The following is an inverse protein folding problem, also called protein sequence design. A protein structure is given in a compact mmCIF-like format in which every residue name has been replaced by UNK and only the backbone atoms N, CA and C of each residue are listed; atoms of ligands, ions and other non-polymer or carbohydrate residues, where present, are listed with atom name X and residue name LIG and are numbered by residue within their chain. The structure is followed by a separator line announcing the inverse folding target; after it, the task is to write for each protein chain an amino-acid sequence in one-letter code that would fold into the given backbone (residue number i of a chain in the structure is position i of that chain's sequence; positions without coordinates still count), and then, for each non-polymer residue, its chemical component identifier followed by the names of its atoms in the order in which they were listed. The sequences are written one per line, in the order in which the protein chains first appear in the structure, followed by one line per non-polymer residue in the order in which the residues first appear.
data_IF_513562973612
#
_entry.id   IF_513562973612
#
_cell.length_a   1.000
_cell.length_b   1.000
_cell.length_c   1.000
_cell.angle_alpha   90.00
_cell.angle_beta   90.00
_cell.angle_gamma   90.00
#
_symmetry.space_group_name_H-M   'P 1'
#
loop_
_entity.id
_entity.type
_entity.pdbx_description
1 polymer ?
#
# COMPACT_ATOMS: atom_id res chain seq x y z
N UNK A 1 40.97 -30.66 6.32
CA UNK A 1 39.63 -30.48 6.99
C UNK A 1 39.87 -29.36 7.30
N UNK A 2 39.08 -28.18 6.41
CA UNK A 2 38.84 -26.64 6.68
C UNK A 2 37.56 -26.81 6.65
N UNK A 3 37.02 -26.35 7.63
CA UNK A 3 35.52 -25.84 8.20
C UNK A 3 34.97 -24.50 7.63
N UNK A 4 35.25 -24.50 6.46
CA UNK A 4 33.96 -22.84 6.30
C UNK A 4 32.77 -23.27 6.49
N UNK A 5 32.71 -22.20 7.97
CA UNK A 5 31.74 -21.96 8.09
C UNK A 5 31.06 -20.71 7.60
N UNK A 6 30.41 -20.85 6.75
CA UNK A 6 29.09 -19.76 6.07
C UNK A 6 28.59 -18.91 7.09
N UNK A 7 29.37 -17.71 7.21
CA UNK A 7 28.54 -16.72 8.00
C UNK A 7 27.52 -15.95 7.12
N UNK A 8 26.35 -16.46 7.52
CA UNK A 8 25.49 -16.10 6.79
C UNK A 8 25.29 -14.59 7.65
N UNK A 9 25.83 -13.79 6.66
CA UNK A 9 25.38 -12.16 7.06
C UNK A 9 24.11 -12.05 7.10
N UNK A 10 23.68 -12.25 8.70
CA UNK A 10 22.32 -11.41 9.10
C UNK A 10 22.09 -9.53 8.26
N UNK A 11 21.82 -9.20 7.33
CA UNK A 11 21.56 -8.29 7.00
C UNK A 11 20.54 -7.41 8.53
N UNK A 12 21.41 -6.45 8.64
CA UNK A 12 20.60 -5.74 9.96
C UNK A 12 19.75 -5.12 9.26
N UNK A 13 18.65 -4.99 8.87
CA UNK A 13 17.55 -4.37 9.13
C UNK A 13 17.99 -2.01 8.64
N UNK A 14 17.71 -1.86 7.96
CA UNK A 14 18.36 -0.47 7.53
C UNK A 14 17.56 0.55 8.80
N UNK A 15 16.05 -0.28 9.25
CA UNK A 15 15.50 0.83 9.92
C UNK A 15 15.53 -0.13 11.43
N UNK A 16 15.99 0.49 12.61
CA UNK A 16 15.66 0.11 13.99
C UNK A 16 14.36 -0.15 14.48
N UNK A 17 14.33 -0.98 15.43
CA UNK A 17 12.51 -1.51 15.97
C UNK A 17 11.68 -0.22 16.26
N UNK A 18 12.58 0.91 17.11
CA UNK A 18 12.21 2.00 17.52
C UNK A 18 11.67 2.73 16.27
N UNK A 19 12.40 2.89 15.38
CA UNK A 19 12.01 3.35 13.90
C UNK A 19 10.55 2.73 13.44
N UNK A 20 10.49 1.59 13.88
CA UNK A 20 9.61 0.66 13.28
C UNK A 20 8.47 1.42 14.10
N UNK A 21 8.08 1.36 14.65
CA UNK A 21 7.46 1.09 16.00
C UNK A 21 7.01 2.80 15.55
N UNK A 22 7.90 3.82 15.87
CA UNK A 22 7.32 5.10 15.17
C UNK A 22 6.54 4.80 14.06
N UNK A 23 7.26 4.50 13.05
CA UNK A 23 6.48 4.45 12.05
C UNK A 23 4.79 4.01 11.75
N UNK A 24 4.70 2.59 12.56
CA UNK A 24 3.42 2.43 13.01
C UNK A 24 2.91 3.01 13.47
N UNK A 25 3.09 3.83 14.29
CA UNK A 25 2.15 5.05 15.46
C UNK A 25 1.69 5.85 14.20
N UNK A 26 2.69 6.50 13.65
CA UNK A 26 2.17 7.43 12.68
C UNK A 26 1.38 6.77 11.51
N UNK A 27 1.33 5.93 10.94
CA UNK A 27 0.72 5.35 10.26
C UNK A 27 -0.59 4.84 10.75
N UNK A 28 -0.64 4.36 12.05
CA UNK A 28 -2.05 4.40 12.70
C UNK A 28 -2.85 5.66 12.83
N UNK A 29 -2.57 6.62 13.03
CA UNK A 29 -3.02 7.71 13.07
C UNK A 29 -3.14 8.40 11.72
N UNK A 30 -2.47 8.42 10.93
CA UNK A 30 -3.00 8.68 9.08
C UNK A 30 -4.34 8.19 8.57
N UNK A 31 -3.85 6.03 8.70
CA UNK A 31 -5.16 5.44 8.05
C UNK A 31 -5.79 5.29 9.00
N UNK A 32 -6.39 5.78 10.10
CA UNK A 32 -7.55 6.34 10.85
C UNK A 32 -8.46 7.46 10.35
N UNK A 33 -7.79 8.36 9.77
CA UNK A 33 -8.25 9.70 8.89
C UNK A 33 -8.84 9.08 7.39
N UNK A 34 -7.69 8.29 7.11
CA UNK A 34 -8.20 7.61 5.89
C UNK A 34 -9.56 6.64 5.54
N UNK A 35 -9.66 5.55 6.38
CA UNK A 35 -10.45 4.49 6.97
C UNK A 35 -11.81 5.38 6.68
N UNK A 36 -12.12 6.65 7.50
CA UNK A 36 -13.33 7.30 7.49
C UNK A 36 -13.10 8.33 6.21
N UNK A 37 -12.45 8.45 5.69
CA UNK A 37 -12.50 9.05 4.07
C UNK A 37 -13.29 8.28 3.36
N UNK A 38 -12.65 7.48 3.29
CA UNK A 38 -13.17 5.65 2.46
C UNK A 38 -14.64 5.20 2.91
N UNK A 39 -14.72 5.62 4.13
CA UNK A 39 -16.16 5.56 4.46
C UNK A 39 -17.01 6.08 4.37
N UNK A 40 -16.98 7.17 3.86
CA UNK A 40 -17.74 8.72 3.61
C UNK A 40 -17.60 8.41 1.84
N UNK A 41 -16.39 7.74 0.99
CA UNK A 41 -16.48 7.94 -0.05
C UNK A 41 -17.58 6.79 -0.75
N UNK A 42 -17.74 5.55 0.16
CA UNK A 42 -18.15 4.33 -0.38
C UNK A 42 -19.88 4.38 0.80
N UNK A 43 -20.44 5.14 1.28
CA UNK A 43 -21.29 5.01 2.03
C UNK A 43 -21.37 3.79 2.94
N UNK A 44 -20.23 3.62 3.46
CA UNK A 44 -20.42 2.02 4.51
C UNK A 44 -18.94 2.21 5.39
N UNK A 45 -18.98 1.97 6.36
CA UNK A 45 -18.03 1.44 7.53
C UNK A 45 -16.67 1.44 7.05
N UNK A 46 -15.77 1.41 6.94
CA UNK A 46 -14.53 0.62 6.42
C UNK A 46 -13.66 0.97 8.71
N UNK A 47 -13.16 -0.12 8.53
CA UNK A 47 -12.75 -0.30 10.18
C UNK A 47 -11.38 -1.03 9.33
N UNK A 48 -10.10 -0.36 9.77
CA UNK A 48 -9.10 -0.46 9.94
C UNK A 48 -8.44 -1.19 11.14
N UNK A 49 -7.14 -2.46 11.40
CA UNK A 49 -7.15 -3.10 12.12
C UNK A 49 -5.61 -2.25 12.47
N UNK A 50 -4.85 -2.75 13.46
CA UNK A 50 -3.47 -1.85 14.09
C UNK A 50 -2.90 -2.17 13.01
N UNK A 51 -1.39 -1.29 12.57
CA UNK A 51 -0.94 -1.86 11.06
C UNK A 51 0.15 -2.57 12.38
N UNK A 52 0.58 -3.54 11.36
CA UNK A 52 1.81 -4.36 11.45
C UNK A 52 2.81 -3.89 10.65
N UNK A 53 4.11 -3.80 11.32
CA UNK A 53 5.05 -2.79 10.32
C UNK A 53 6.21 -3.48 10.28
N UNK A 54 6.94 -4.41 8.89
CA UNK A 54 7.71 -4.96 8.57
C UNK A 54 8.67 -4.35 7.85
N UNK A 55 10.08 -4.66 7.77
CA UNK A 55 10.99 -4.56 6.97
C UNK A 55 11.04 -5.92 6.14
N UNK A 56 11.05 -5.35 4.80
CA UNK A 56 11.34 -7.02 3.76
C UNK A 56 12.13 -6.21 2.85
N UNK A 57 13.15 -7.28 2.45
CA UNK A 57 13.72 -7.60 1.22
C UNK A 57 12.88 -7.82 0.14
N UNK A 58 12.84 -7.10 -1.06
CA UNK A 58 11.78 -6.98 -1.58
C UNK A 58 11.17 -8.30 -2.64
N UNK A 59 12.21 -8.90 -2.65
CA UNK A 59 12.02 -10.23 -3.70
C UNK A 59 11.30 -11.51 -2.34
N UNK A 60 11.33 -11.20 -0.97
CA UNK A 60 11.59 -12.05 0.07
C UNK A 60 9.91 -12.34 0.34
N UNK A 61 8.96 -11.73 -0.95
CA UNK A 61 7.97 -10.76 -0.44
C UNK A 61 6.87 -12.26 -1.25
N UNK A 62 6.29 -12.82 -1.16
CA UNK A 62 5.05 -13.60 -2.10
C UNK A 62 3.89 -13.01 -2.21
N UNK A 63 4.27 -12.54 -4.14
CA UNK A 63 2.92 -11.99 -4.17
C UNK A 63 1.79 -13.02 -5.01
N UNK A 64 1.98 -14.06 -5.17
CA UNK A 64 1.16 -14.83 -6.23
C UNK A 64 -0.04 -15.44 -5.69
N UNK A 65 0.04 -14.89 -4.45
CA UNK A 65 -2.01 -15.21 -3.54
C UNK A 65 -2.35 -14.11 -3.86
N UNK A 66 -1.48 -13.05 -4.83
CA UNK A 66 -2.58 -11.67 -5.23
C UNK A 66 -3.24 -11.66 -6.26
N UNK A 67 -2.38 -12.32 -7.62
CA UNK A 67 -2.31 -12.44 -8.68
C UNK A 67 -3.63 -12.78 -9.12
N UNK A 68 -4.09 -12.41 -10.35
CA UNK A 68 -3.85 -10.77 -11.06
C UNK A 68 -4.16 -9.73 -9.52
N UNK A 69 -2.91 -8.83 -9.45
CA UNK A 69 -3.52 -7.72 -8.43
C UNK A 69 -3.49 -6.27 -9.22
N UNK A 70 -3.95 -4.89 -8.96
CA UNK A 70 -4.10 -3.65 -9.12
C UNK A 70 -2.93 -3.28 -8.10
N UNK A 71 -1.71 -2.43 -8.73
CA UNK A 71 -1.43 -1.53 -7.66
C UNK A 71 -1.43 -0.19 -8.02
N UNK A 72 -1.57 0.61 -6.92
CA UNK A 72 -1.50 2.00 -7.05
C UNK A 72 -0.73 2.57 -6.20
N UNK A 73 0.25 3.69 -6.78
CA UNK A 73 1.13 4.24 -6.60
C UNK A 73 1.35 5.31 -6.05
N UNK A 74 0.81 6.32 -5.19
CA UNK A 74 1.85 8.13 -5.08
C UNK A 74 3.04 8.40 -4.89
N UNK A 75 3.28 9.26 -5.10
CA UNK A 75 4.81 10.13 -4.40
C UNK A 75 4.29 10.97 -3.42
N UNK A 76 5.02 11.01 -2.37
CA UNK A 76 5.16 12.63 -1.82
C UNK A 76 6.04 13.21 -2.23
N UNK A 77 5.39 14.51 -2.83
CA UNK A 77 5.88 15.84 -3.30
C UNK A 77 6.34 16.66 -2.24
N UNK A 78 6.09 16.28 -1.35
CA UNK A 78 6.58 18.23 -0.11
C UNK A 78 6.39 17.52 0.71
N UNK A 79 7.17 17.87 2.24
CA UNK A 79 7.16 17.16 2.95
C UNK A 79 8.23 16.58 3.63
N UNK A 80 7.69 15.29 2.96
CA UNK A 80 8.27 14.17 3.19
C UNK A 80 8.72 13.32 1.82
N UNK A 81 9.61 12.60 1.51
CA UNK A 81 9.79 12.02 0.24
C UNK A 81 9.75 10.71 0.53
N UNK A 82 9.59 10.25 -0.78
CA UNK A 82 9.20 8.39 -0.88
C UNK A 82 7.95 8.37 -1.67
N UNK A 83 7.48 6.80 -1.98
CA UNK A 83 6.43 6.55 -2.65
C UNK A 83 5.59 5.39 -1.68
N UNK A 84 4.04 5.69 -1.88
CA UNK A 84 3.20 4.75 -0.99
C UNK A 84 2.58 4.18 -2.06
N UNK A 85 2.44 2.71 -2.08
CA UNK A 85 1.93 1.85 -3.30
C UNK A 85 1.10 0.85 -2.28
N UNK A 86 -0.03 0.79 -2.78
CA UNK A 86 -1.24 -0.53 -2.67
C UNK A 86 -1.31 -1.18 -3.02
N UNK A 87 -1.51 -2.18 -2.83
CA UNK A 87 -1.93 -3.31 -3.78
C UNK A 87 -3.31 -4.00 -3.47
N UNK A 88 -4.45 -3.72 -4.59
CA UNK A 88 -5.47 -4.44 -4.62
C UNK A 88 -5.45 -6.01 -4.94
N UNK A 89 -6.40 -6.71 -4.46
CA UNK A 89 -6.89 -8.11 -5.15
C UNK A 89 -7.85 -7.72 -6.14
N UNK A 90 -8.01 -8.43 -7.27
CA UNK A 90 -9.05 -8.51 -8.37
C UNK A 90 -10.48 -8.56 -7.37
N UNK A 91 -10.45 -9.39 -6.38
CA UNK A 91 -12.03 -9.23 -5.38
C UNK A 91 -11.94 -7.88 -4.72
N UNK A 92 -10.81 -7.64 -4.22
CA UNK A 92 -11.08 -6.20 -3.58
C UNK A 92 -11.46 -4.77 -4.35
N UNK A 93 -11.29 -4.89 -5.50
CA UNK A 93 -11.70 -3.92 -6.36
C UNK A 93 -13.30 -4.34 -6.81
N UNK A 94 -13.51 -5.10 -6.81
CA UNK A 94 -15.20 -5.47 -7.41
C UNK A 94 -15.61 -5.10 -6.31
N UNK A 95 -15.16 -5.31 -5.21
CA UNK A 95 -16.40 -5.05 -4.16
C UNK A 95 -16.07 -3.31 -3.74
N UNK A 96 -14.83 -2.51 -4.12
CA UNK A 96 -14.90 -1.48 -3.66
C UNK A 96 -15.78 -0.97 -5.40
N UNK A 97 -15.66 -1.39 -6.65
CA UNK A 97 -16.48 -1.02 -7.53
C UNK A 97 -17.86 -0.90 -7.35
N UNK A 98 -18.38 -2.32 -6.74
CA UNK A 98 -20.16 -2.21 -6.34
C UNK A 98 -20.11 -1.31 -5.77
N UNK A 99 -19.56 -1.30 -4.42
CA UNK A 99 -20.01 -0.17 -3.22
C UNK A 99 -20.25 1.32 -4.23
N UNK A 100 -19.23 1.98 -4.89
CA UNK A 100 -19.24 3.42 -5.64
C UNK A 100 -20.35 3.34 -6.23
N UNK A 101 -20.82 1.99 -7.24
CA UNK A 101 -22.13 2.28 -7.73
C UNK A 101 -23.61 1.99 -7.08
N UNK A 102 -23.37 1.92 -5.71
CA UNK A 102 -24.33 1.99 -5.07
C UNK A 102 -25.20 0.06 -4.90
N UNK A 103 -24.10 -0.60 -5.40
CA UNK A 103 -24.64 -1.97 -5.49
C UNK A 103 -24.00 -2.69 -4.70
N UNK A 104 -25.00 -3.88 -3.75
CA UNK A 104 -24.57 -4.91 -2.92
C UNK A 104 -23.93 -6.27 -3.22
N UNK A 105 -23.61 -6.29 -4.79
CA UNK A 105 -23.67 -7.53 -5.77
C UNK A 105 -22.33 -8.51 -4.81
N UNK A 106 -22.35 -9.77 -4.38
CA UNK A 106 -21.12 -10.31 -4.60
C UNK A 106 -19.88 -10.89 -5.20
N UNK A 107 -18.93 -10.19 -4.81
CA UNK A 107 -17.53 -10.42 -6.41
C UNK A 107 -17.76 -11.50 -6.91
N UNK A 108 -17.67 -11.61 -8.54
CA UNK A 108 -17.96 -12.47 -9.27
C UNK A 108 -16.55 -13.23 -9.98
N UNK A 109 -16.36 -14.75 -10.41
CA UNK A 109 -15.22 -14.95 -10.45
C UNK A 109 -14.70 -14.68 -11.88
N UNK A 110 -15.52 -14.01 -12.45
CA UNK A 110 -14.99 -13.54 -13.92
C UNK A 110 -15.05 -12.13 -14.30
N UNK A 111 -14.30 -11.75 -13.26
CA UNK A 111 -14.54 -10.26 -13.11
C UNK A 111 -12.41 -9.99 -13.18
N UNK A 112 -12.51 -8.83 -14.33
CA UNK A 112 -11.09 -8.88 -14.99
C UNK A 112 -10.92 -7.29 -14.68
N UNK A 113 -10.20 -6.50 -14.79
CA UNK A 113 -9.57 -5.10 -14.37
C UNK A 113 -10.03 -4.54 -16.00
N UNK A 114 -10.37 -3.59 -15.84
CA UNK A 114 -10.85 -2.33 -16.75
C UNK A 114 -10.29 -0.90 -16.51
N UNK A 115 -10.43 -0.02 -17.45
CA UNK A 115 -10.34 1.23 -17.30
C UNK A 115 -10.85 2.19 -15.81
N UNK A 116 -12.46 1.04 -15.56
CA UNK A 116 -13.04 1.55 -14.59
C UNK A 116 -12.74 1.13 -13.61
N UNK A 117 -11.87 0.02 -13.57
CA UNK A 117 -11.43 -0.39 -11.99
C UNK A 117 -9.91 0.15 -11.51
N UNK A 118 -9.44 0.82 -12.67
CA UNK A 118 -7.67 1.35 -12.15
C UNK A 118 -8.72 3.01 -11.63
N UNK A 119 -9.47 3.50 -12.44
CA UNK A 119 -10.07 4.84 -12.08
C UNK A 119 -10.41 4.57 -11.00
N UNK A 120 -11.41 3.82 -10.36
CA UNK A 120 -11.88 3.91 -8.82
C UNK A 120 -10.93 3.82 -7.96
N UNK A 121 -9.76 2.41 -8.14
CA UNK A 121 -8.87 2.54 -7.16
C UNK A 121 -7.83 3.52 -7.08
N UNK A 122 -8.00 4.33 -7.86
CA UNK A 122 -7.08 5.69 -8.10
C UNK A 122 -7.41 6.56 -6.89
N UNK A 123 -8.93 7.08 -7.29
CA UNK A 123 -10.31 7.66 -6.51
C UNK A 123 -10.08 7.29 -4.90
N UNK A 124 -10.31 5.57 -4.98
CA UNK A 124 -10.12 5.71 -3.29
C UNK A 124 -8.61 5.79 -2.69
N UNK A 125 -7.54 5.43 -3.49
CA UNK A 125 -6.08 5.57 -2.94
C UNK A 125 -5.79 7.53 -2.98
N UNK A 126 -6.85 8.06 -3.45
CA UNK A 126 -6.16 9.60 -3.54
C UNK A 126 -7.45 9.88 -2.50
N UNK A 127 -8.41 9.54 -1.92
CA UNK A 127 -9.47 10.11 -0.47
C UNK A 127 -8.15 9.36 0.20
N UNK A 128 -8.21 8.31 0.45
CA UNK A 128 -6.84 7.96 1.25
C UNK A 128 -5.83 8.68 1.74
N UNK A 129 -5.03 8.57 0.72
CA UNK A 129 -4.04 9.41 1.34
C UNK A 129 -3.61 10.74 1.29
N UNK A 130 -4.75 11.68 0.92
CA UNK A 130 -5.49 12.71 0.96
C UNK A 130 -5.65 13.21 2.42
N UNK A 131 -6.68 12.22 2.80
CA UNK A 131 -6.69 12.56 4.56
C UNK A 131 -5.47 12.06 5.12
N UNK A 132 -4.47 11.03 4.95
CA UNK A 132 -3.33 10.58 5.62
C UNK A 132 -2.72 11.55 5.34
N UNK A 133 -2.21 12.30 4.07
CA UNK A 133 -1.31 13.24 4.08
C UNK A 133 -1.51 14.62 4.96
N UNK A 134 -3.03 14.89 4.79
CA UNK A 134 -3.74 16.00 6.30
C UNK A 134 -3.06 15.82 7.46
N UNK A 135 -3.50 14.58 7.97
CA UNK A 135 -3.33 14.20 9.45
C UNK A 135 -1.95 14.01 9.28
N UNK A 136 -1.03 13.79 8.22
CA UNK A 136 0.84 13.70 8.82
C UNK A 136 0.93 14.95 8.70
N UNK A 137 0.58 15.90 8.00
CA UNK A 137 0.87 17.45 7.95
C UNK A 137 0.76 18.36 9.44
N UNK A 138 -0.81 17.79 10.37
CA UNK A 138 -0.82 18.05 11.17
C UNK A 138 -0.09 17.54 12.15
N UNK A 139 0.67 16.19 12.00
CA UNK A 139 1.04 15.45 13.54
C UNK A 139 2.84 16.30 13.45
N UNK A 140 3.02 15.94 11.60
CA UNK A 140 4.75 16.66 11.70
C UNK A 140 4.62 18.47 11.53
N UNK A 141 3.49 19.04 11.85
CA UNK A 141 3.46 20.72 12.26
C UNK A 141 4.06 21.58 10.74
N UNK A 142 3.94 20.53 9.58
CA UNK A 142 4.64 20.60 8.31
C UNK A 142 3.57 20.29 6.82
N UNK A 143 2.99 21.58 5.63
CA UNK A 143 2.92 20.75 4.90
C UNK A 143 3.29 19.09 4.29
N UNK A 144 2.50 18.35 4.14
CA UNK A 144 3.15 17.22 3.85
C UNK A 144 1.68 16.89 2.20
N UNK A 145 2.14 16.90 0.72
CA UNK A 145 1.79 16.90 -0.34
C UNK A 145 2.29 15.53 -1.14
N UNK A 146 1.08 15.22 -1.93
CA UNK A 146 0.90 14.11 -2.20
C UNK A 146 0.44 14.17 -4.01
N UNK A 147 1.36 13.21 -4.84
CA UNK A 147 1.15 13.41 -6.20
C UNK A 147 -0.33 12.93 -6.51
N UNK A 148 -0.90 12.75 -7.82
CA UNK A 148 -2.25 11.96 -8.29
C UNK A 148 -1.56 10.45 -8.05
N UNK A 149 -2.57 9.96 -7.97
CA UNK A 149 -2.35 8.00 -8.19
C UNK A 149 -1.65 7.66 -9.62
N UNK A 150 -1.30 6.63 -9.52
CA UNK A 150 -0.95 5.50 -10.82
C UNK A 150 -1.43 4.89 -10.61
N UNK A 151 -1.99 3.84 -11.53
CA UNK A 151 -2.42 2.53 -11.44
C UNK A 151 -1.87 1.52 -12.70
N UNK A 152 -1.47 0.68 -12.20
CA UNK A 152 -0.72 -0.59 -13.18
C UNK A 152 -1.33 -1.96 -12.73
N UNK A 153 -1.76 -2.79 -13.51
CA UNK A 153 -2.25 -4.22 -13.77
C UNK A 153 -0.98 -5.15 -13.41
N UNK A 154 -0.66 -5.92 -12.63
CA UNK A 154 0.50 -6.74 -12.45
C UNK A 154 -0.17 -8.38 -12.07
N UNK A 155 0.96 -9.09 -12.68
CA UNK A 155 0.65 -10.59 -12.84
C UNK A 155 2.12 -11.34 -12.84
N UNK A 156 3.04 -11.04 -12.31
CA UNK A 156 4.54 -11.61 -12.55
C UNK A 156 4.88 -10.60 -11.32
N UNK A 157 6.16 -11.32 -10.89
CA UNK A 157 6.94 -10.79 -9.86
C UNK A 157 7.75 -9.50 -10.81
N UNK A 158 8.09 -9.29 -11.61
CA UNK A 158 8.64 -8.78 -12.82
C UNK A 158 7.92 -7.03 -12.96
N UNK A 159 6.60 -7.31 -13.01
CA UNK A 159 5.88 -6.28 -13.10
C UNK A 159 5.39 -5.64 -12.07
N UNK A 160 5.44 -6.46 -10.86
CA UNK A 160 5.15 -5.85 -9.65
C UNK A 160 6.86 -4.92 -9.34
N UNK A 161 8.08 -5.59 -9.54
CA UNK A 161 9.52 -4.84 -9.23
C UNK A 161 8.96 -3.04 -10.35
N UNK A 162 8.51 -3.35 -11.75
CA UNK A 162 8.73 -2.36 -12.45
C UNK A 162 8.00 -1.38 -11.82
N UNK A 163 6.03 -1.96 -11.71
CA UNK A 163 4.59 -0.57 -11.26
C UNK A 163 5.51 -0.05 -9.63
N UNK A 164 6.30 -0.67 -8.92
CA UNK A 164 6.95 -0.45 -7.12
C UNK A 164 8.14 0.80 -7.97
N UNK A 165 8.96 0.29 -8.27
CA UNK A 165 10.31 0.90 -9.37
C UNK A 165 10.97 0.73 -7.92
N UNK A 166 11.19 -0.56 -7.48
CA UNK A 166 12.37 -1.16 -6.41
C UNK A 166 13.06 -2.02 -7.70
N UNK A 167 14.49 -2.38 -6.99
CA UNK A 167 15.50 -2.90 -7.52
C UNK A 167 15.74 -3.79 -6.75
N UNK A 168 16.50 -5.45 -7.62
CA UNK A 168 16.51 -6.55 -6.78
C UNK A 168 17.31 -6.55 -5.40
N UNK A 169 17.49 -6.42 -4.43
CA UNK A 169 17.58 -6.25 -2.99
C UNK A 169 17.71 -5.24 -2.46
N UNK A 170 16.18 -4.31 -2.53
CA UNK A 170 16.04 -3.45 -2.01
C UNK A 170 15.07 -3.55 -1.09
N UNK A 171 15.54 -2.77 -0.07
CA UNK A 171 14.30 -2.80 1.32
C UNK A 171 12.83 -2.12 1.52
N UNK A 172 12.03 -2.46 2.03
CA UNK A 172 10.81 -2.43 1.55
C UNK A 172 10.25 -2.15 3.12
N UNK A 173 9.66 -1.30 3.59
CA UNK A 173 8.48 -0.95 4.83
C UNK A 173 7.34 -1.69 4.19
N UNK A 174 6.91 -3.28 4.70
CA UNK A 174 5.63 -3.59 4.60
C UNK A 174 4.91 -3.30 5.86
N UNK A 175 3.74 -2.42 5.22
CA UNK A 175 2.95 -2.49 6.31
C UNK A 175 0.88 -2.94 6.11
N UNK A 176 0.86 -3.55 6.90
CA UNK A 176 -1.26 -4.58 6.99
C UNK A 176 -1.68 -4.06 7.92
N UNK A 177 -2.56 -4.14 7.55
CA UNK A 177 -4.25 -3.35 8.32
C UNK A 177 -5.01 -4.24 8.69
#
# INVERSE_FOLDING_TARGET
MSEELLQKEVSVPSISMMEQDAIGEVLNISMGSSATAVSSLLDRQVNISTPSVSVREFHTLDYSAMEPALIVKIEYVEGISGNNVMVFRQRDIQIILNLLMGNDDPPSDDFEFDELSMSAACEVMNQMMGAAATALSEFLNRVVNISTPTASIVTSEDSYRDAIGVQEGDEIVAVSF
#
